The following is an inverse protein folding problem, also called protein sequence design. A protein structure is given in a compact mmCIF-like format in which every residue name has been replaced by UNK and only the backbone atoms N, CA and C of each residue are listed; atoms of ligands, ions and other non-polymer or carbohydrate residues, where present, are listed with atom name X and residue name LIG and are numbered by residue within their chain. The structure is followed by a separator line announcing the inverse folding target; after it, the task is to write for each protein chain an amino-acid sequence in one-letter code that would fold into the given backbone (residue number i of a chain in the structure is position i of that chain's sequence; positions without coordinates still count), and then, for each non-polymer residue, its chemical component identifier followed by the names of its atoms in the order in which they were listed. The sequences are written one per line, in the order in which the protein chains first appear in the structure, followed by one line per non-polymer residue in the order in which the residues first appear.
data_IF_719779638095
#
_entry.id   IF_719779638095
#
_cell.length_a   1.000
_cell.length_b   1.000
_cell.length_c   1.000
_cell.angle_alpha   90.00
_cell.angle_beta   90.00
_cell.angle_gamma   90.00
#
_symmetry.space_group_name_H-M   'P 1'
#
loop_
_entity.id
_entity.type
_entity.pdbx_description
1 polymer ?
#
# COMPACT_ATOMS: atom_id res chain seq x y z
N UNK A 1 37.58 2.04 0.08
CA UNK A 1 37.32 3.24 -0.87
C UNK A 1 36.21 2.90 -2.01
N UNK A 2 35.08 3.38 -2.01
CA UNK A 2 33.71 3.43 -3.03
C UNK A 2 34.78 2.84 -4.51
N UNK A 3 33.25 1.80 -4.52
CA UNK A 3 32.57 1.08 -5.62
C UNK A 3 30.81 0.87 -5.34
N UNK A 4 30.17 1.75 -4.65
CA UNK A 4 28.99 1.15 -4.67
C UNK A 4 27.76 1.72 -6.16
N UNK A 5 28.06 0.98 -6.73
CA UNK A 5 27.28 0.82 -8.37
C UNK A 5 25.94 0.51 -8.16
N UNK A 6 25.52 1.79 -9.10
CA UNK A 6 24.47 1.66 -9.45
C UNK A 6 23.49 0.40 -9.35
N UNK A 7 22.73 0.09 -8.85
CA UNK A 7 21.78 -0.41 -8.71
C UNK A 7 20.40 0.50 -8.11
N UNK A 8 20.15 1.24 -8.79
CA UNK A 8 18.47 1.54 -8.60
C UNK A 8 17.34 0.42 -8.15
N UNK A 9 17.63 0.19 -7.25
CA UNK A 9 16.56 -0.99 -6.53
C UNK A 9 15.28 0.17 -7.02
N UNK A 10 14.81 -0.63 -8.48
CA UNK A 10 13.39 -0.73 -8.89
C UNK A 10 12.81 -0.44 -7.34
N UNK A 11 12.14 0.87 -6.80
CA UNK A 11 11.04 0.54 -5.56
C UNK A 11 9.93 -0.37 -5.88
N UNK A 12 9.89 -1.45 -5.49
CA UNK A 12 9.22 -2.25 -6.20
C UNK A 12 7.80 -2.13 -4.96
N UNK A 13 7.06 -1.74 -6.12
CA UNK A 13 5.68 -1.02 -5.24
C UNK A 13 5.32 -2.51 -4.02
N UNK A 14 5.45 -1.75 -2.85
CA UNK A 14 5.31 -2.63 -1.97
C UNK A 14 3.54 -2.57 -1.60
N UNK A 15 3.01 -3.83 -1.74
CA UNK A 15 1.35 -3.95 -1.16
C UNK A 15 1.24 -4.73 0.47
N UNK A 16 0.53 -4.44 0.82
CA UNK A 16 1.01 -5.92 2.24
C UNK A 16 -0.72 -5.65 2.74
N UNK A 17 -0.83 -7.35 2.66
CA UNK A 17 -2.20 -7.53 2.96
C UNK A 17 -1.81 -8.36 4.54
N UNK A 18 -2.81 -8.23 5.49
CA UNK A 18 -3.07 -8.46 6.84
C UNK A 18 -4.07 -9.76 6.38
N UNK A 19 -3.79 -11.19 6.36
CA UNK A 19 -4.51 -12.18 6.56
C UNK A 19 -5.00 -12.76 7.82
N UNK A 20 -5.79 -13.52 8.45
CA UNK A 20 -6.08 -14.04 9.69
C UNK A 20 -7.14 -14.15 9.85
N UNK A 21 -7.72 -15.00 10.94
CA UNK A 21 -9.26 -15.10 11.70
C UNK A 21 -9.62 -13.99 12.52
N UNK A 22 -10.95 -13.50 12.72
CA UNK A 22 -11.82 -12.76 13.59
C UNK A 22 -12.84 -13.62 13.95
N UNK A 23 -13.44 -13.33 15.01
CA UNK A 23 -14.88 -13.53 15.69
C UNK A 23 -15.68 -12.52 15.25
N UNK A 24 -17.05 -12.56 14.89
CA UNK A 24 -18.27 -11.95 14.43
C UNK A 24 -19.89 -12.23 15.40
N UNK A 25 -20.25 -11.35 15.49
CA UNK A 25 -21.96 -12.02 16.28
C UNK A 25 -22.39 -12.64 15.95
N UNK A 26 -22.48 -12.44 14.47
CA UNK A 26 -23.67 -12.72 13.15
C UNK A 26 -23.25 -13.25 11.76
N UNK A 27 -21.83 -13.13 11.71
CA UNK A 27 -21.46 -14.09 10.19
C UNK A 27 -20.81 -15.38 10.38
N UNK A 28 -21.37 -15.72 9.24
CA UNK A 28 -21.41 -17.04 9.31
C UNK A 28 -19.59 -17.54 9.59
N UNK A 29 -19.25 -18.83 10.55
CA UNK A 29 -17.97 -19.41 10.61
C UNK A 29 -17.39 -20.08 8.78
N UNK A 30 -16.56 -19.25 8.66
CA UNK A 30 -15.88 -19.44 6.84
C UNK A 30 -15.97 -18.46 6.35
N UNK A 31 -17.08 -17.40 6.60
CA UNK A 31 -17.47 -16.41 5.67
C UNK A 31 -16.00 -15.34 5.75
N UNK A 32 -15.57 -14.87 4.67
CA UNK A 32 -14.23 -14.63 4.32
C UNK A 32 -14.72 -12.69 4.15
N UNK A 33 -14.41 -11.98 4.53
CA UNK A 33 -14.93 -10.51 4.49
C UNK A 33 -13.23 -10.05 4.72
N UNK A 34 -13.50 -8.72 4.12
CA UNK A 34 -12.59 -7.61 3.21
C UNK A 34 -12.52 -6.24 4.40
N UNK A 35 -12.15 -5.39 4.91
CA UNK A 35 -11.68 -4.52 5.91
C UNK A 35 -12.27 -3.38 5.12
N UNK A 36 -13.45 -3.07 5.09
CA UNK A 36 -13.64 -1.15 4.77
C UNK A 36 -13.63 0.02 5.97
N UNK A 37 -13.43 -0.32 7.20
CA UNK A 37 -12.86 0.38 8.05
C UNK A 37 -11.97 -0.49 9.35
N UNK A 38 -10.82 -0.11 9.40
CA UNK A 38 -9.91 -0.56 10.77
C UNK A 38 -10.10 0.14 11.67
N UNK A 39 -10.48 -0.27 12.89
CA UNK A 39 -10.37 0.54 14.13
C UNK A 39 -10.07 -0.01 15.20
N UNK A 40 -9.05 0.61 15.99
CA UNK A 40 -8.56 0.32 17.37
C UNK A 40 -9.68 0.44 18.31
N UNK A 41 -9.94 -0.46 18.95
CA UNK A 41 -10.48 -0.62 20.04
C UNK A 41 -10.27 -0.06 21.44
N UNK A 42 -8.36 0.32 21.62
CA UNK A 42 -8.40 0.66 22.84
C UNK A 42 -8.36 2.61 22.31
N UNK A 43 -7.79 2.67 21.02
CA UNK A 43 -7.65 4.28 21.50
C UNK A 43 -8.44 5.08 20.45
N UNK A 44 -9.59 4.26 20.07
CA UNK A 44 -10.66 4.66 18.75
C UNK A 44 -9.73 5.12 17.94
N UNK A 45 -8.88 4.99 17.54
CA UNK A 45 -8.18 5.45 15.87
C UNK A 45 -8.86 4.55 14.54
N UNK A 46 -9.06 5.06 13.46
CA UNK A 46 -9.82 4.53 12.67
C UNK A 46 -8.91 4.82 11.38
N UNK A 47 -8.83 3.92 10.43
CA UNK A 47 -8.39 3.99 9.37
C UNK A 47 -9.37 3.04 8.25
N UNK A 48 -9.45 3.55 7.31
CA UNK A 48 -10.30 2.96 5.52
C UNK A 48 -9.31 2.78 4.60
N UNK A 49 -9.31 1.36 4.31
CA UNK A 49 -8.92 1.46 2.83
C UNK A 49 -9.63 1.44 1.82
N UNK A 50 -8.92 2.38 1.14
CA UNK A 50 -10.08 2.57 -0.22
C UNK A 50 -9.65 1.25 -1.00
N UNK A 51 -10.82 0.91 -1.73
CA UNK A 51 -11.18 -0.10 -2.91
C UNK A 51 -10.60 0.58 -4.09
N UNK A 52 -9.76 0.30 -4.27
CA UNK A 52 -9.44 0.92 -6.10
C UNK A 52 -9.44 -0.67 -7.00
N UNK A 53 -10.62 -1.93 -6.76
CA UNK A 53 -10.25 -2.51 -7.27
C UNK A 53 -11.77 -3.36 -7.00
N UNK A 54 -12.13 -4.56 -7.83
CA UNK A 54 -13.02 -5.32 -7.98
C UNK A 54 -13.26 -6.17 -6.55
N UNK A 55 -14.14 -5.96 -5.33
CA UNK A 55 -14.27 -6.92 -4.58
C UNK A 55 -14.35 -8.21 -4.75
N UNK A 56 -13.55 -9.53 -4.41
CA UNK A 56 -13.92 -10.67 -4.27
C UNK A 56 -14.50 -10.78 -3.10
N UNK A 57 -15.44 -10.02 -2.09
CA UNK A 57 -15.71 -10.78 -0.96
C UNK A 57 -16.43 -9.50 -0.45
N UNK A 58 -17.65 -9.99 0.17
CA UNK A 58 -18.16 -8.99 1.18
C UNK A 58 -16.88 -7.93 2.20
N UNK A 59 -17.68 -6.79 2.52
CA UNK A 59 -16.86 -6.21 3.86
C UNK A 59 -17.61 -6.10 4.89
N UNK A 60 -16.72 -5.82 5.98
CA UNK A 60 -17.14 -5.65 7.02
C UNK A 60 -16.21 -4.73 7.96
N UNK A 61 -16.67 -3.91 8.86
CA UNK A 61 -15.70 -3.16 9.75
C UNK A 61 -14.79 -4.22 10.73
N UNK A 62 -13.50 -3.98 10.45
CA UNK A 62 -12.36 -5.06 11.91
C UNK A 62 -12.08 -4.32 12.98
N UNK A 63 -12.89 -4.66 14.26
CA UNK A 63 -11.75 -3.87 15.66
C UNK A 63 -10.74 -4.51 16.12
N UNK A 64 -9.78 -4.01 16.27
CA UNK A 64 -8.78 -4.78 17.24
C UNK A 64 -8.65 -4.23 18.67
N UNK A 65 -8.84 -5.61 19.33
CA UNK A 65 -8.73 -5.72 20.55
C UNK A 65 -7.85 -6.20 21.35
N UNK A 66 -7.06 -6.29 22.72
CA UNK A 66 -6.73 -6.14 23.82
C UNK A 66 -6.32 -8.31 23.99
N UNK A 67 -7.90 -8.61 24.14
CA UNK A 67 -7.84 -9.88 24.48
C UNK A 67 -9.02 -10.53 23.29
N UNK A 68 -9.31 -11.31 23.48
CA UNK A 68 -10.36 -12.58 22.73
C UNK A 68 -11.77 -11.36 23.18
N UNK A 69 -12.50 -11.09 22.37
CA UNK A 69 -13.87 -10.86 22.41
C UNK A 69 -14.75 -11.93 22.47
N UNK A 70 -15.86 -11.69 23.47
CA UNK A 70 -16.59 -13.15 23.97
C UNK A 70 -18.17 -12.61 23.81
N UNK A 71 -18.25 -11.50 24.01
CA UNK A 71 -19.32 -10.92 24.11
C UNK A 71 -19.73 -10.37 22.90
N UNK A 72 -19.09 -9.95 22.17
CA UNK A 72 -19.11 -9.58 20.76
C UNK A 72 -20.14 -7.82 20.90
N UNK A 73 -19.87 -7.14 21.55
CA UNK A 73 -20.75 -5.53 21.88
C UNK A 73 -21.18 -5.02 20.55
N UNK A 74 -20.69 -5.47 19.05
CA UNK A 74 -21.09 -4.29 18.29
C UNK A 74 -20.70 -5.21 16.63
N UNK A 75 -21.32 -5.40 15.78
CA UNK A 75 -21.64 -5.90 14.46
C UNK A 75 -19.89 -5.32 14.11
N UNK A 76 -19.29 -6.48 14.04
CA UNK A 76 -17.98 -6.06 13.58
C UNK A 76 -16.91 -7.40 14.02
N UNK A 77 -15.50 -7.19 12.98
CA UNK A 77 -14.73 -8.56 13.26
C UNK A 77 -13.94 -8.44 14.26
N UNK A 78 -13.98 -8.84 15.14
CA UNK A 78 -13.20 -9.01 16.64
C UNK A 78 -12.07 -9.35 16.16
N UNK A 79 -10.98 -8.93 15.96
CA UNK A 79 -9.34 -9.52 15.91
C UNK A 79 -8.07 -8.86 16.97
N UNK A 80 -6.85 -9.00 16.71
CA UNK A 80 -5.99 -8.70 18.02
C UNK A 80 -4.60 -7.79 17.14
N UNK A 81 -4.53 -7.49 15.74
CA UNK A 81 -3.32 -7.42 15.33
C UNK A 81 -3.58 -6.22 14.17
N UNK A 82 -4.98 -5.93 13.52
CA UNK A 82 -4.94 -5.52 12.35
C UNK A 82 -4.82 -4.11 12.49
N UNK A 83 -5.07 -3.07 13.16
CA UNK A 83 -4.37 -1.27 13.37
C UNK A 83 -3.30 -1.55 13.68
N UNK A 84 -2.54 -2.34 14.31
CA UNK A 84 -1.57 -2.45 14.47
C UNK A 84 -0.34 -2.54 12.76
N UNK A 85 -0.93 -3.54 12.21
CA UNK A 85 -0.56 -4.06 10.49
C UNK A 85 -0.92 -2.64 10.03
N UNK A 86 -1.46 -2.01 10.27
CA UNK A 86 -2.19 -1.23 9.21
C UNK A 86 -1.50 0.08 9.66
N UNK A 87 -1.37 0.66 10.67
CA UNK A 87 -0.47 1.68 10.93
C UNK A 87 0.90 2.10 10.62
N UNK A 88 1.80 0.19 10.62
CA UNK A 88 2.84 0.08 10.34
C UNK A 88 3.00 0.24 9.11
N UNK A 89 1.84 -0.20 8.08
CA UNK A 89 2.36 -0.65 6.76
C UNK A 89 2.28 0.71 5.98
N UNK A 90 1.34 1.18 6.25
CA UNK A 90 0.86 2.85 5.66
C UNK A 90 2.36 3.65 5.65
N UNK A 91 3.02 3.58 6.33
CA UNK A 91 4.61 4.13 6.72
C UNK A 91 5.39 3.81 5.36
N UNK A 92 5.40 2.34 4.75
CA UNK A 92 5.49 2.27 3.73
C UNK A 92 5.33 2.15 2.19
N UNK A 93 3.87 2.28 2.31
CA UNK A 93 3.13 2.78 0.90
C UNK A 93 2.05 3.23 1.18
N UNK A 94 0.86 3.44 0.24
CA UNK A 94 -0.33 4.23 0.11
C UNK A 94 -1.42 3.05 0.54
N UNK A 95 -2.55 4.43 1.04
CA UNK A 95 -3.72 3.05 1.97
C UNK A 95 -4.37 2.42 0.83
N UNK A 96 -4.30 2.62 -0.80
CA UNK A 96 -4.69 1.54 -1.46
C UNK A 96 -4.12 0.17 -1.56
N UNK A 97 -2.89 0.07 -1.41
CA UNK A 97 -2.51 -1.12 -1.21
C UNK A 97 -1.62 -1.73 0.02
N UNK A 98 -2.93 -1.33 1.02
CA UNK A 98 -2.89 -1.86 2.68
C UNK A 98 -4.26 -2.10 2.57
N UNK A 99 -4.40 -3.82 2.93
CA UNK A 99 -5.82 -4.03 3.38
C UNK A 99 -5.60 -5.05 4.08
N UNK A 100 -6.91 -5.53 5.20
CA UNK A 100 -6.82 -6.49 5.90
C UNK A 100 -8.56 -7.32 5.33
N UNK A 101 -7.68 -8.65 5.50
CA UNK A 101 -8.88 -9.89 4.87
C UNK A 101 -9.12 -10.74 6.13
N UNK A 102 -10.29 -11.01 6.41
CA UNK A 102 -10.87 -11.73 7.66
C UNK A 102 -11.59 -12.84 7.27
N UNK A 103 -11.21 -14.13 7.77
CA UNK A 103 -12.44 -15.25 7.96
C UNK A 103 -12.89 -15.36 8.74
N UNK A 104 -14.37 -15.50 9.32
CA UNK A 104 -14.86 -15.53 10.23
C UNK A 104 -14.54 -17.18 11.63
N UNK A 105 -13.51 -17.19 12.42
CA UNK A 105 -13.48 -18.46 12.77
C UNK A 105 -14.71 -18.38 14.11
N UNK A 106 -15.43 -17.98 14.51
CA UNK A 106 -16.37 -17.82 15.45
C UNK A 106 -17.59 -17.09 15.55
N UNK A 107 -18.64 -17.33 15.68
CA UNK A 107 -19.40 -16.39 16.22
C UNK A 107 -20.32 -16.34 17.76
N UNK A 108 -21.50 -16.38 17.99
CA UNK A 108 -22.37 -16.33 19.03
C UNK A 108 -22.93 -17.55 19.08
N UNK A 109 -23.25 -18.73 17.91
CA UNK A 109 -23.65 -19.96 17.80
C UNK A 109 -22.67 -20.99 17.95
N UNK A 110 -21.54 -20.64 17.49
CA UNK A 110 -20.27 -21.59 17.39
C UNK A 110 -19.11 -20.51 18.02
N UNK A 111 -18.81 -20.80 19.03
CA UNK A 111 -18.15 -19.68 20.09
C UNK A 111 -16.83 -20.07 19.84
N UNK A 112 -15.40 -19.04 20.29
CA UNK A 112 -14.36 -18.89 19.98
C UNK A 112 -13.64 -20.15 21.11
N UNK A 113 -14.63 -20.73 22.11
CA UNK A 113 -13.66 -21.79 23.28
C UNK A 113 -14.12 -23.12 22.34
N UNK A 114 -14.62 -23.57 21.38
CA UNK A 114 -14.96 -24.66 20.46
C UNK A 114 -13.80 -24.82 19.25
N UNK A 115 -12.77 -23.51 19.25
CA UNK A 115 -12.30 -23.45 18.34
C UNK A 115 -10.73 -24.28 18.39
N UNK A 116 -10.84 -25.11 17.59
CA UNK A 116 -9.10 -25.24 17.47
C UNK A 116 -7.88 -25.26 16.56
N UNK A 117 -6.72 -25.63 16.32
CA UNK A 117 -5.70 -25.45 15.19
C UNK A 117 -5.87 -25.74 14.41
N UNK A 118 -6.46 -27.57 14.33
CA UNK A 118 -6.88 -27.65 12.83
C UNK A 118 -8.21 -27.35 12.61
N UNK A 119 -8.78 -26.77 13.02
CA UNK A 119 -10.54 -26.00 12.31
C UNK A 119 -10.05 -24.60 11.93
N UNK A 120 -9.17 -24.03 12.89
CA UNK A 120 -8.67 -22.05 12.27
C UNK A 120 -8.08 -22.96 10.64
N UNK A 121 -6.87 -23.93 10.95
CA UNK A 121 -6.74 -24.59 9.52
C UNK A 121 -7.38 -24.67 7.94
N UNK A 122 -8.81 -25.48 8.65
CA UNK A 122 -10.05 -25.97 7.61
C UNK A 122 -9.79 -24.43 6.99
N UNK A 123 -10.49 -24.16 7.95
CA UNK A 123 -10.72 -22.50 7.58
C UNK A 123 -10.31 -21.39 6.68
N UNK A 124 -9.08 -21.64 7.18
CA UNK A 124 -7.89 -19.96 6.64
C UNK A 124 -7.75 -21.37 4.54
N UNK A 125 -7.72 -23.28 5.05
CA UNK A 125 -7.45 -23.21 3.66
C UNK A 125 -8.60 -22.99 2.74
N UNK A 126 -10.07 -23.36 3.26
CA UNK A 126 -11.09 -22.68 2.75
C UNK A 126 -11.45 -21.34 2.33
N UNK A 127 -10.68 -20.40 2.86
CA UNK A 127 -10.49 -18.83 2.38
C UNK A 127 -9.62 -18.87 1.27
N UNK A 128 -8.58 -19.46 0.69
CA UNK A 128 -7.84 -19.75 -0.15
C UNK A 128 -8.09 -19.23 -1.09
N UNK A 129 -9.11 -19.30 -2.25
CA UNK A 129 -9.51 -19.26 -3.43
C UNK A 129 -10.02 -17.59 -3.50
N UNK A 130 -10.67 -17.32 -2.73
CA UNK A 130 -10.61 -15.64 -1.88
C UNK A 130 -9.47 -14.88 -1.96
N UNK A 131 -8.54 -15.15 -1.20
CA UNK A 131 -7.18 -14.67 -0.84
C UNK A 131 -6.40 -14.47 -2.05
N UNK A 132 -6.37 -15.56 -2.85
CA UNK A 132 -5.71 -14.94 -4.26
C UNK A 132 -6.10 -14.25 -5.17
N UNK A 133 -7.33 -14.51 -5.00
CA UNK A 133 -8.23 -13.59 -6.25
C UNK A 133 -8.12 -12.19 -5.70
N UNK A 134 -7.86 -12.04 -4.50
CA UNK A 134 -7.86 -10.53 -4.05
C UNK A 134 -6.01 -9.71 -4.13
N UNK A 135 -5.34 -11.10 -3.73
CA UNK A 135 -4.00 -10.95 -4.25
C UNK A 135 -3.39 -10.58 -5.51
N UNK A 136 -4.48 -11.24 -6.68
CA UNK A 136 -4.29 -10.57 -7.76
C UNK A 136 -4.82 -9.17 -8.39
N UNK A 137 -5.47 -8.94 -7.18
CA UNK A 137 -6.66 -7.73 -7.72
C UNK A 137 -5.36 -6.63 -6.78
N UNK A 138 -4.44 -6.89 -5.80
CA UNK A 138 -3.46 -5.77 -5.24
C UNK A 138 -2.71 -6.12 -6.06
N UNK A 139 -2.07 -7.31 -6.82
CA UNK A 139 -0.78 -7.19 -7.36
C UNK A 139 -1.23 -6.36 -8.58
N UNK A 140 -2.59 -6.30 -9.59
CA UNK A 140 -2.92 -5.29 -10.68
C UNK A 140 -2.87 -3.74 -10.08
N UNK A 141 -3.27 -3.76 -9.04
CA UNK A 141 -2.92 -2.86 -8.30
C UNK A 141 -2.04 -1.91 -8.24
N UNK A 142 -1.08 -2.38 -7.38
CA UNK A 142 0.60 -1.91 -7.65
C UNK A 142 0.95 -1.84 -8.79
N UNK A 143 1.03 -2.75 -9.93
CA UNK A 143 1.55 -2.17 -10.97
C UNK A 143 1.15 -1.22 -11.25
N UNK A 144 0.02 -0.90 -11.41
CA UNK A 144 -0.71 0.32 -12.34
C UNK A 144 -0.08 1.59 -11.02
N UNK A 145 0.15 1.43 -9.90
CA UNK A 145 0.46 2.60 -8.79
C UNK A 145 2.14 3.03 -8.84
N UNK A 146 2.56 2.06 -9.37
CA UNK A 146 4.37 1.78 -9.83
C UNK A 146 4.66 2.29 -11.44
N UNK A 147 3.74 1.78 -12.53
CA UNK A 147 3.93 2.76 -13.50
C UNK A 147 3.50 3.97 -13.07
N UNK A 148 2.59 4.51 -12.73
CA UNK A 148 2.31 6.16 -12.46
C UNK A 148 3.59 6.80 -11.23
N UNK A 149 4.03 6.31 -10.56
CA UNK A 149 5.73 7.05 -10.00
C UNK A 149 6.87 6.52 -10.62
N UNK A 150 6.90 5.79 -11.65
CA UNK A 150 8.17 5.54 -12.30
C UNK A 150 8.98 7.05 -12.93
N UNK A 151 10.04 7.02 -12.38
CA UNK A 151 10.67 8.26 -13.54
C UNK A 151 10.51 8.60 -14.56
N UNK A 152 10.09 9.70 -15.20
CA UNK A 152 10.13 9.80 -16.82
C UNK A 152 11.46 9.34 -17.30
N UNK A 153 11.52 8.67 -18.51
CA UNK A 153 12.64 8.20 -19.06
C UNK A 153 13.36 9.41 -19.29
N UNK A 154 14.57 9.18 -19.14
CA UNK A 154 15.88 10.06 -19.21
C UNK A 154 17.12 9.43 -20.22
N UNK A 155 17.74 9.96 -20.92
CA UNK A 155 18.94 9.81 -21.44
C UNK A 155 19.59 8.96 -20.87
N UNK A 156 20.62 8.12 -20.57
CA UNK A 156 21.46 7.59 -20.25
C UNK A 156 22.63 8.18 -19.80
N UNK A 157 22.95 8.16 -18.92
CA UNK A 157 23.80 8.96 -18.23
C UNK A 157 23.69 10.61 -17.85
N UNK A 158 22.58 11.18 -18.62
CA UNK A 158 22.10 12.19 -18.25
C UNK A 158 22.85 13.45 -16.99
N UNK A 159 22.45 12.14 -16.19
CA UNK A 159 22.39 12.86 -14.17
C UNK A 159 24.12 12.55 -14.07
N UNK A 160 24.62 11.84 -14.66
CA UNK A 160 26.23 11.52 -14.70
C UNK A 160 26.90 12.89 -14.70
N UNK A 161 26.13 14.13 -15.50
CA UNK A 161 26.92 14.82 -16.01
C UNK A 161 27.19 15.99 -14.98
N UNK A 162 26.83 15.58 -13.60
CA UNK A 162 26.73 16.76 -12.60
C UNK A 162 27.16 15.94 -11.43
N UNK A 163 27.70 16.14 -10.22
CA UNK A 163 27.90 15.82 -8.84
C UNK A 163 26.52 16.61 -8.10
N UNK A 164 25.58 15.00 -7.73
CA UNK A 164 24.68 15.75 -7.01
C UNK A 164 24.78 15.23 -5.29
N UNK A 165 24.42 15.99 -4.16
CA UNK A 165 24.70 16.07 -3.11
C UNK A 165 23.31 14.66 -2.64
N UNK A 166 23.26 14.38 -1.86
CA UNK A 166 22.37 13.73 -1.18
C UNK A 166 20.53 14.03 -0.79
N UNK A 167 21.08 15.86 -0.94
CA UNK A 167 19.95 16.16 -0.72
C UNK A 167 19.42 16.81 -1.81
N UNK A 168 20.47 16.74 -3.09
CA UNK A 168 19.67 17.16 -4.37
C UNK A 168 19.61 16.21 -5.27
N UNK A 169 19.95 14.80 -4.72
CA UNK A 169 19.55 13.73 -5.20
C UNK A 169 17.71 13.59 -5.30
N UNK A 170 17.76 13.55 -3.86
CA UNK A 170 16.58 13.60 -3.32
C UNK A 170 15.44 14.45 -4.06
N UNK A 171 15.82 15.75 -3.96
CA UNK A 171 15.17 17.01 -4.63
C UNK A 171 14.93 16.71 -6.20
N UNK A 172 15.68 16.14 -7.12
CA UNK A 172 15.86 15.65 -8.20
C UNK A 172 14.51 14.76 -8.02
N UNK A 173 14.67 13.54 -8.04
CA UNK A 173 13.81 12.41 -7.54
C UNK A 173 12.40 13.05 -7.73
N UNK A 174 12.26 13.88 -5.98
CA UNK A 174 10.94 14.42 -6.25
C UNK A 174 10.52 15.43 -7.36
N UNK A 175 10.94 16.18 -8.14
CA UNK A 175 10.87 16.98 -9.33
C UNK A 175 10.26 16.25 -10.15
N UNK A 176 11.14 14.94 -10.94
CA UNK A 176 11.23 13.50 -11.68
C UNK A 176 10.05 12.89 -11.66
N UNK A 177 9.85 12.49 -10.07
CA UNK A 177 7.85 11.66 -10.06
C UNK A 177 6.94 13.35 -10.20
N UNK A 178 7.76 14.61 -9.80
CA UNK A 178 6.06 15.42 -10.14
C UNK A 178 5.87 15.76 -11.18
N UNK A 179 7.02 15.34 -12.63
CA UNK A 179 6.91 15.75 -13.91
C UNK A 179 5.81 14.57 -14.24
N UNK A 180 6.52 13.31 -13.91
CA UNK A 180 5.13 12.44 -14.57
C UNK A 180 4.01 12.44 -14.30
N UNK A 181 3.39 12.80 -12.69
CA UNK A 181 2.53 12.52 -12.54
C UNK A 181 1.76 13.87 -13.37
N UNK A 182 2.54 14.70 -13.69
CA UNK A 182 1.91 16.43 -14.11
C UNK A 182 2.22 16.10 -15.63
N UNK A 183 2.68 15.16 -16.70
CA UNK A 183 2.86 14.70 -17.61
C UNK A 183 3.08 13.23 -18.48
N UNK A 184 2.12 12.53 -17.65
CA UNK A 184 2.23 11.02 -18.07
C UNK A 184 2.82 10.20 -18.72
N UNK A 185 2.44 10.85 -20.17
CA UNK A 185 2.95 10.23 -21.04
C UNK A 185 3.99 11.09 -22.22
N UNK A 186 4.50 12.68 -21.34
CA UNK A 186 5.72 12.98 -21.77
C UNK A 186 7.13 12.58 -21.26
N UNK A 187 8.08 12.14 -21.81
CA UNK A 187 9.39 12.22 -21.70
C UNK A 187 9.60 13.42 -21.51
N UNK A 188 11.16 13.86 -20.41
CA UNK A 188 11.62 15.29 -20.22
C UNK A 188 12.03 15.52 -22.41
N UNK A 189 11.73 16.76 -21.92
CA UNK A 189 12.56 17.43 -23.24
C UNK A 189 13.96 17.10 -23.41
N UNK A 190 14.64 16.47 -24.23
CA UNK A 190 15.97 15.91 -24.45
C UNK A 190 17.03 17.45 -24.35
N UNK A 191 16.69 18.63 -24.87
CA UNK A 191 17.44 19.34 -24.71
C UNK A 191 17.17 20.61 -23.54
N UNK A 192 16.21 19.86 -22.49
CA UNK A 192 15.54 20.89 -21.57
C UNK A 192 17.09 21.20 -20.45
N UNK A 193 18.37 20.50 -20.63
CA UNK A 193 19.11 20.73 -19.63
C UNK A 193 20.65 20.95 -20.25
N UNK A 194 20.42 21.30 -21.87
CA UNK A 194 21.41 21.82 -22.56
C UNK A 194 22.27 23.10 -21.98
N UNK A 195 21.52 23.80 -21.59
CA UNK A 195 22.49 25.26 -20.78
C UNK A 195 22.83 25.32 -19.20
N UNK A 196 22.37 23.97 -18.68
CA UNK A 196 22.85 23.70 -17.28
C UNK A 196 24.12 23.62 -16.81
N UNK A 197 25.43 23.83 -16.10
CA UNK A 197 26.41 24.05 -15.57
C UNK A 197 26.70 23.26 -14.24
N UNK A 198 25.97 23.34 -13.17
CA UNK A 198 25.97 22.85 -12.24
C UNK A 198 24.75 21.85 -11.74
N UNK A 199 24.63 20.99 -10.82
CA UNK A 199 23.90 20.51 -10.27
C UNK A 199 22.35 21.55 -9.78
N UNK A 200 22.83 22.00 -9.24
CA UNK A 200 21.96 23.42 -8.88
C UNK A 200 20.83 23.99 -10.38
N UNK A 201 21.73 24.10 -10.79
CA UNK A 201 21.50 24.77 -12.53
C UNK A 201 20.34 23.77 -12.98
N UNK A 202 20.67 22.29 -13.02
CA UNK A 202 19.66 21.17 -13.69
C UNK A 202 18.38 21.10 -12.74
N UNK A 203 18.40 21.29 -11.41
CA UNK A 203 17.40 21.18 -10.46
C UNK A 203 16.59 22.58 -11.03
N UNK A 204 16.96 23.71 -10.91
CA UNK A 204 16.34 24.85 -11.02
C UNK A 204 15.60 24.50 -12.50
N UNK A 205 16.24 24.63 -13.35
CA UNK A 205 15.41 23.92 -14.49
C UNK A 205 14.28 23.02 -14.95
N UNK A 206 14.61 21.54 -14.27
CA UNK A 206 13.69 21.34 -13.70
C UNK A 206 12.55 21.67 -12.81
N UNK A 207 12.97 22.43 -11.71
CA UNK A 207 11.65 22.81 -10.75
C UNK A 207 10.62 23.62 -11.68
N UNK A 208 11.48 24.73 -12.72
CA UNK A 208 10.86 25.58 -13.64
C UNK A 208 9.93 24.77 -14.17
N UNK A 209 10.48 24.08 -15.13
CA UNK A 209 9.63 22.59 -16.23
C UNK A 209 8.56 22.38 -15.51
N UNK A 210 8.80 21.43 -14.47
CA UNK A 210 7.25 21.17 -13.29
C UNK A 210 6.64 22.29 -13.20
N UNK A 211 6.61 23.56 -12.32
CA UNK A 211 5.87 24.48 -12.35
C UNK A 211 4.89 25.20 -13.43
N UNK A 212 5.64 24.65 -15.06
CA UNK A 212 5.27 25.23 -16.14
C UNK A 212 4.07 24.07 -16.47
N UNK A 213 4.12 23.18 -16.34
CA UNK A 213 3.36 21.73 -16.50
C UNK A 213 2.20 22.26 -15.34
N UNK A 214 2.19 22.41 -14.42
CA UNK A 214 1.30 22.83 -13.12
C UNK A 214 0.61 23.51 -13.71
N UNK A 215 0.47 24.45 -14.12
CA UNK A 215 -0.10 25.88 -14.41
C UNK A 215 -1.06 25.75 -15.65
N UNK A 216 -0.71 24.47 -16.51
CA UNK A 216 -1.96 24.14 -17.82
C UNK A 216 -2.73 23.59 -17.52
#
# INVERSE_FOLDING_TARGET
ARVLGSHAREEECLAFLNFGSAGHPHRAVGEVLLAHEVRDGGSGRKWFPPFCFALPCATDRVTTVDRIERAYGEETLYEMEASGFVETAQRFTTSELVHCVKFVSDNAEQRVEDLDLPRVGELAEASLDTLLELVGQVRALARTVEKSHSLPEVPDGLWQRWHFTVTQERQRHRLLSRWRALQPEQPLPEDLFSGARSSREALAVLEKAVEAAARR
#
